data_IF_016040903591
#
_entry.id   IF_016040903591
#
_cell.length_a   1.000
_cell.length_b   1.000
_cell.length_c   1.000
_cell.angle_alpha   90.00
_cell.angle_beta   90.00
_cell.angle_gamma   90.00
#
_symmetry.space_group_name_H-M   'P 1'
#
loop_
_entity.id
_entity.type
_entity.pdbx_description
1 polymer ?
#
# COMPACT_ATOMS: atom_id res chain seq x y z
N UNK A 1 -1.34 -12.19 -9.23
CA UNK A 1 -1.87 -11.20 -8.46
C UNK A 1 -1.36 -9.77 -9.19
N UNK A 2 -2.26 -9.10 -9.26
CA UNK A 2 -1.65 -8.00 -9.86
C UNK A 2 -2.68 -6.44 -9.41
N UNK A 3 -1.87 -5.38 -9.61
CA UNK A 3 -2.84 -4.06 -9.17
C UNK A 3 -2.81 -3.30 -10.45
N UNK A 4 -3.38 -2.55 -11.13
CA UNK A 4 -2.83 -1.96 -12.11
C UNK A 4 -3.95 -0.55 -12.05
N UNK A 5 -3.27 0.49 -11.73
CA UNK A 5 -4.28 2.09 -12.08
C UNK A 5 -3.77 2.96 -12.86
N UNK A 6 -4.66 3.40 -13.32
CA UNK A 6 -4.83 4.33 -14.73
C UNK A 6 -5.71 5.42 -14.29
N UNK A 7 -5.00 6.51 -14.63
CA UNK A 7 -5.25 7.78 -14.78
C UNK A 7 -6.06 8.60 -13.37
N UNK A 8 -5.10 8.16 -12.53
CA UNK A 8 -5.72 8.42 -11.12
C UNK A 8 -5.14 9.87 -10.57
N UNK A 9 -6.02 10.64 -9.83
CA UNK A 9 -4.71 11.72 -8.75
C UNK A 9 -5.24 11.72 -7.30
N UNK A 10 -4.31 12.14 -6.63
CA UNK A 10 -4.50 12.14 -5.25
C UNK A 10 -4.80 13.36 -4.84
N UNK A 11 -5.65 13.81 -4.01
CA UNK A 11 -6.37 15.76 -3.69
C UNK A 11 -6.12 15.42 -2.49
N UNK A 12 -5.81 16.59 -1.75
CA UNK A 12 -5.56 16.89 -0.33
C UNK A 12 -6.08 17.79 -0.25
N UNK A 13 -7.35 18.39 0.75
CA UNK A 13 -7.48 19.62 1.37
C UNK A 13 -8.13 20.64 -0.14
N UNK A 14 -8.45 19.70 -1.01
CA UNK A 14 -8.59 20.88 -2.11
C UNK A 14 -7.77 20.59 -3.25
N UNK A 15 -6.31 20.78 -2.81
CA UNK A 15 -5.16 21.01 -3.17
C UNK A 15 -4.63 19.46 -4.43
N UNK A 16 -4.23 19.21 -5.27
CA UNK A 16 -3.70 18.25 -6.35
C UNK A 16 -2.81 17.82 -5.64
N UNK A 17 -2.55 17.04 -5.19
CA UNK A 17 -0.56 16.22 -4.14
C UNK A 17 -0.34 15.65 -6.04
N UNK A 18 -0.81 14.30 -6.17
CA UNK A 18 -0.45 13.97 -7.22
C UNK A 18 -1.72 13.68 -8.80
N UNK A 19 -1.00 14.13 -9.73
CA UNK A 19 -1.93 13.73 -11.25
C UNK A 19 -1.68 12.75 -11.78
N UNK A 20 -1.96 12.20 -12.94
CA UNK A 20 -1.10 11.13 -13.85
C UNK A 20 -1.08 9.89 -12.85
N UNK A 21 -1.54 9.54 -12.37
CA UNK A 21 -1.24 8.53 -11.46
C UNK A 21 -1.06 7.12 -12.61
N UNK A 22 -0.17 6.62 -13.48
CA UNK A 22 -0.28 5.17 -14.19
C UNK A 22 0.53 3.74 -13.85
N UNK A 23 0.28 3.10 -12.96
CA UNK A 23 1.84 1.66 -12.75
C UNK A 23 0.94 0.48 -13.13
N UNK A 24 1.48 -0.49 -13.17
CA UNK A 24 1.23 -1.79 -12.73
C UNK A 24 2.24 -2.36 -11.38
N UNK A 25 1.86 -3.18 -10.71
CA UNK A 25 2.50 -3.52 -9.59
C UNK A 25 2.04 -5.50 -9.93
N UNK A 26 3.13 -6.40 -10.08
CA UNK A 26 2.82 -7.64 -10.18
C UNK A 26 3.49 -8.55 -9.22
N UNK A 27 3.05 -9.77 -9.59
CA UNK A 27 4.11 -10.59 -8.24
C UNK A 27 5.47 -10.44 -8.03
N UNK A 28 6.25 -10.30 -9.02
CA UNK A 28 7.64 -9.97 -9.71
C UNK A 28 8.11 -8.29 -9.08
N UNK A 29 7.35 -7.62 -8.96
CA UNK A 29 7.69 -6.18 -9.46
C UNK A 29 8.43 -5.91 -8.56
N UNK A 30 9.33 -5.04 -8.37
CA UNK A 30 10.42 -4.18 -7.35
C UNK A 30 10.30 -2.54 -8.24
N UNK A 31 9.89 -1.78 -6.91
CA UNK A 31 9.28 -0.62 -7.20
C UNK A 31 10.03 0.05 -6.39
N UNK A 32 10.84 1.00 -6.90
CA UNK A 32 11.07 2.44 -6.24
C UNK A 32 10.76 3.56 -6.18
N UNK A 33 10.69 4.35 -5.35
CA UNK A 33 9.78 5.30 -5.09
C UNK A 33 11.14 6.54 -5.15
N UNK A 34 11.25 7.71 -6.36
CA UNK A 34 12.65 8.43 -5.75
C UNK A 34 11.86 10.01 -5.79
N UNK A 35 12.05 10.90 -5.29
CA UNK A 35 11.72 12.34 -5.46
C UNK A 35 12.12 13.20 -4.52
N UNK A 36 11.43 14.51 -4.39
CA UNK A 36 12.37 15.28 -2.78
C UNK A 36 11.32 15.15 -2.02
N UNK A 37 11.63 15.69 -1.08
CA UNK A 37 10.51 15.67 0.44
C UNK A 37 9.89 16.49 -0.22
N UNK A 38 8.25 16.06 0.00
CA UNK A 38 7.15 16.90 0.33
C UNK A 38 6.38 16.67 -1.31
N UNK A 39 7.36 15.72 -2.62
CA UNK A 39 6.92 15.53 -3.65
C UNK A 39 5.51 14.82 -3.61
N UNK A 40 4.89 14.03 -2.60
CA UNK A 40 3.76 13.32 -2.46
C UNK A 40 4.31 11.64 -2.06
N UNK A 41 5.75 11.49 -1.84
CA UNK A 41 5.98 9.85 -1.92
C UNK A 41 5.28 9.19 -0.46
N UNK A 42 5.28 9.58 0.15
CA UNK A 42 4.29 8.82 0.99
C UNK A 42 2.61 8.53 0.90
N UNK A 43 1.90 10.31 0.08
CA UNK A 43 0.84 10.13 0.33
C UNK A 43 0.22 8.79 -0.91
N UNK A 44 1.33 8.90 -1.85
CA UNK A 44 1.22 8.11 -2.64
C UNK A 44 1.01 6.50 -2.03
N UNK A 45 2.15 6.20 -1.50
CA UNK A 45 2.09 4.81 -0.61
C UNK A 45 1.18 4.23 0.45
N UNK A 46 0.42 5.24 1.29
CA UNK A 46 -0.91 5.39 1.74
C UNK A 46 -2.00 5.18 0.71
N UNK A 47 -2.04 5.56 -0.86
CA UNK A 47 -3.08 5.49 -1.38
C UNK A 47 -3.04 4.15 -1.73
N UNK A 48 -1.76 3.87 -2.26
CA UNK A 48 -1.73 1.81 -2.75
C UNK A 48 -2.34 1.14 -1.85
N UNK A 49 -2.36 1.33 -0.13
CA UNK A 49 -2.75 0.79 0.83
C UNK A 49 -4.38 0.99 1.01
N UNK A 50 -4.84 2.23 1.10
CA UNK A 50 -6.19 2.90 0.55
C UNK A 50 -6.15 3.30 -0.52
N UNK A 51 -6.91 2.76 -1.51
CA UNK A 51 -7.40 2.94 -2.83
C UNK A 51 -8.44 3.98 -2.92
N UNK A 52 -9.06 4.73 -1.78
CA UNK A 52 -10.04 5.51 -1.62
C UNK A 52 -9.57 6.73 -1.42
N UNK A 53 -7.95 6.92 -1.40
CA UNK A 53 -7.63 7.88 -1.65
C UNK A 53 -7.17 8.69 -3.11
N UNK A 54 -7.42 7.39 -3.95
CA UNK A 54 -7.37 8.10 -5.20
C UNK A 54 -8.28 8.52 -6.03
N UNK A 55 -8.36 9.16 -7.08
CA UNK A 55 -9.58 9.78 -7.52
C UNK A 55 -9.37 9.75 -8.86
N UNK A 56 -10.58 10.11 -9.41
CA UNK A 56 -10.23 10.56 -10.91
C UNK A 56 -9.23 11.55 -11.54
N UNK A 57 -8.52 11.15 -12.33
CA UNK A 57 -7.51 12.13 -12.73
C UNK A 57 -8.55 12.84 -14.47
N UNK A 58 -7.65 14.34 -14.36
CA UNK A 58 -7.78 15.04 -15.79
C UNK A 58 -7.89 14.62 -16.65
N UNK A 59 -8.85 14.89 -17.75
CA UNK A 59 -8.78 14.43 -18.95
C UNK A 59 -9.87 13.44 -19.79
N UNK A 60 -9.72 13.00 -20.76
CA UNK A 60 -10.36 12.19 -21.47
C UNK A 60 -10.23 10.56 -20.88
N UNK A 61 -8.89 10.49 -20.48
CA UNK A 61 -8.72 8.84 -19.95
C UNK A 61 -9.69 8.58 -18.83
N UNK A 62 -9.89 7.42 -18.75
CA UNK A 62 -10.65 6.44 -17.77
C UNK A 62 -10.00 6.24 -17.17
N UNK A 63 -10.71 6.97 -15.43
CA UNK A 63 -9.97 6.66 -14.18
C UNK A 63 -10.59 5.12 -13.81
N UNK A 64 -9.03 4.09 -13.63
CA UNK A 64 -9.03 2.83 -13.55
C UNK A 64 -8.63 1.76 -12.16
N UNK A 65 -8.70 1.39 -11.01
CA UNK A 65 -8.22 0.88 -10.12
C UNK A 65 -8.73 -0.71 -10.54
N UNK A 66 -7.17 -1.55 -10.79
CA UNK A 66 -7.58 -3.12 -11.42
C UNK A 66 -7.22 -3.81 -10.47
N UNK A 67 -7.71 -4.50 -9.47
CA UNK A 67 -7.12 -5.62 -8.42
C UNK A 67 -7.50 -6.88 -8.57
N UNK A 68 -6.23 -7.73 -8.91
CA UNK A 68 -6.50 -9.37 -9.33
C UNK A 68 -5.84 -9.76 -8.45
N UNK A 69 -6.43 -11.24 -7.97
CA UNK A 69 -6.29 -11.92 -7.02
C UNK A 69 -6.10 -11.40 -5.71
N UNK A 70 -5.66 -12.77 -4.47
CA UNK A 70 -5.99 -12.16 -3.70
C UNK A 70 -4.37 -11.87 -2.74
N UNK A 71 -4.10 -10.31 -2.10
CA UNK A 71 -3.33 -10.02 -1.36
C UNK A 71 -2.98 -9.36 -0.53
N UNK A 72 -1.99 -9.49 0.19
CA UNK A 72 -1.67 -9.03 1.54
C UNK A 72 -0.67 -7.84 1.52
N UNK A 73 -0.95 -6.68 2.06
CA UNK A 73 -0.38 -5.80 1.97
C UNK A 73 0.71 -5.33 3.51
N UNK A 74 1.69 -5.54 3.61
CA UNK A 74 2.51 -5.27 4.64
C UNK A 74 3.17 -3.55 4.54
N UNK A 75 3.03 -2.56 5.91
CA UNK A 75 3.61 -1.14 5.46
C UNK A 75 4.51 -0.83 6.87
N UNK A 76 5.63 -0.69 6.02
CA UNK A 76 6.76 -0.08 7.41
C UNK A 76 6.95 1.74 7.07
N UNK A 77 6.46 2.29 7.96
CA UNK A 77 6.27 3.29 7.88
C UNK A 77 7.46 3.96 8.25
N UNK A 78 7.71 5.44 7.42
CA UNK A 78 9.34 5.93 8.00
C UNK A 78 9.94 5.69 9.13
N UNK A 79 10.87 4.85 9.81
CA UNK A 79 12.06 4.83 10.69
C UNK A 79 12.33 6.14 11.05
N UNK A 80 11.93 6.47 12.73
CA UNK A 80 12.81 7.65 13.65
C UNK A 80 14.06 7.24 13.77
N UNK A 81 14.97 7.56 13.27
CA UNK A 81 16.53 7.50 13.45
C UNK A 81 16.84 8.12 14.85
N UNK A 82 15.90 8.79 15.72
CA UNK A 82 16.36 9.36 17.04
C UNK A 82 16.20 8.12 18.00
N UNK A 83 15.66 6.78 18.01
CA UNK A 83 15.40 5.88 18.87
C UNK A 83 16.53 4.91 19.01
N UNK A 84 16.71 4.59 20.27
CA UNK A 84 18.05 3.67 20.34
C UNK A 84 17.89 2.25 20.01
N UNK A 85 16.79 1.87 19.39
CA UNK A 85 16.46 0.77 18.82
C UNK A 85 17.13 0.69 17.54
N UNK A 86 18.14 -0.27 16.87
CA UNK A 86 18.48 -1.07 16.34
C UNK A 86 17.89 -1.08 15.06
N UNK A 87 17.63 -0.34 13.78
CA UNK A 87 16.92 -0.94 12.40
C UNK A 87 16.16 -2.26 12.27
N UNK A 88 17.07 -3.26 12.84
CA UNK A 88 16.84 -4.68 12.02
C UNK A 88 15.75 -4.93 13.26
N UNK A 89 15.88 -4.36 14.67
CA UNK A 89 14.85 -4.37 15.64
C UNK A 89 13.19 -4.25 14.85
N UNK A 90 13.49 -3.09 14.80
CA UNK A 90 12.31 -2.04 14.42
C UNK A 90 11.53 -2.89 13.29
N UNK A 91 12.17 -3.53 12.44
CA UNK A 91 11.92 -4.06 11.03
C UNK A 91 11.65 -5.66 11.69
N UNK A 92 11.74 -6.33 12.28
CA UNK A 92 11.71 -6.72 13.28
C UNK A 92 9.89 -7.26 13.45
N UNK A 93 9.87 -6.11 14.79
CA UNK A 93 8.70 -5.95 15.11
C UNK A 93 7.45 -5.60 14.30
N UNK A 94 7.77 -5.02 13.40
CA UNK A 94 6.57 -4.34 11.82
C UNK A 94 6.50 -5.91 11.55
N UNK A 95 7.42 -7.02 10.98
CA UNK A 95 7.21 -7.99 10.70
C UNK A 95 5.79 -9.21 11.60
N UNK A 96 6.58 -9.03 12.88
CA UNK A 96 5.64 -10.16 13.95
C UNK A 96 4.52 -9.64 14.08
N UNK A 97 4.10 -8.03 13.39
CA UNK A 97 2.79 -8.16 13.50
C UNK A 97 2.02 -8.54 12.73
N UNK A 98 2.54 -8.53 10.97
CA UNK A 98 2.28 -9.25 10.23
C UNK A 98 1.74 -10.78 10.39
N UNK A 99 2.79 -11.06 11.23
CA UNK A 99 2.49 -12.78 10.84
C UNK A 99 1.96 -12.96 11.85
N UNK A 100 1.25 -12.51 13.27
CA UNK A 100 0.46 -12.88 14.18
C UNK A 100 -1.17 -12.80 13.53
N UNK A 101 -1.47 -11.67 12.59
CA UNK A 101 -2.27 -11.36 11.66
C UNK A 101 -2.73 -12.49 10.99
N UNK A 102 -1.34 -12.91 10.33
CA UNK A 102 -1.67 -13.78 9.49
C UNK A 102 -2.23 -15.09 10.62
N UNK A 103 -1.60 -15.46 11.48
CA UNK A 103 -2.03 -16.57 11.97
C UNK A 103 -3.40 -16.48 12.71
N UNK A 104 -3.60 -15.33 13.28
CA UNK A 104 -5.24 -15.57 13.87
C UNK A 104 -6.02 -15.29 12.34
N UNK A 105 -5.97 -15.10 10.97
CA UNK A 105 -7.02 -15.20 10.08
C UNK A 105 -6.67 -16.79 9.31
N UNK A 106 -5.98 -17.56 9.88
CA UNK A 106 -5.74 -19.26 9.64
C UNK A 106 -5.94 -19.83 10.66
N UNK A 107 -6.50 -19.40 11.69
CA UNK A 107 -6.99 -20.30 13.15
C UNK A 107 -8.99 -19.66 12.44
N UNK A 108 -8.98 -18.55 12.20
CA UNK A 108 -10.28 -18.42 11.89
C UNK A 108 -11.23 -19.21 10.83
N UNK A 109 -10.12 -19.19 9.76
CA UNK A 109 -10.45 -20.33 8.37
C UNK A 109 -10.61 -21.51 8.48
N UNK A 110 -9.63 -21.88 10.02
CA UNK A 110 -9.63 -23.47 10.14
C UNK A 110 -11.14 -23.97 11.50
N UNK A 111 -11.13 -22.87 11.93
CA UNK A 111 -12.31 -22.27 12.96
C UNK A 111 -13.72 -22.54 12.03
N UNK A 112 -13.65 -21.88 10.53
CA UNK A 112 -14.75 -22.20 10.00
C UNK A 112 -14.95 -23.59 9.28
N UNK A 113 -13.93 -24.19 8.75
CA UNK A 113 -13.63 -25.30 8.00
C UNK A 113 -14.06 -26.16 8.94
N UNK A 114 -13.87 -26.66 10.11
CA UNK A 114 -13.46 -27.53 11.25
C UNK A 114 -14.74 -27.27 12.39
N UNK A 115 -15.61 -26.35 12.32
CA UNK A 115 -16.10 -26.22 13.08
C UNK A 115 -17.75 -26.48 12.94
N UNK A 116 -18.04 -27.69 13.13
CA UNK A 116 -19.78 -28.25 12.66
C UNK A 116 -20.80 -27.77 13.94
#
# INVERSE_FOLDING_TARGET
MNIVIRNAAITLNGNDILTYINFDINEKSKIGIVGENGAGKTTLLRAIIDNELFSEGIGTEKFQIIKNGLFKIGYLSQISINDNKKLIDVILESFSEIIEIERKLQKIESGLLTND
#
